data_IF_855287326207
#
_entry.id   IF_855287326207
#
_cell.length_a   1.000
_cell.length_b   1.000
_cell.length_c   1.000
_cell.angle_alpha   90.00
_cell.angle_beta   90.00
_cell.angle_gamma   90.00
#
_symmetry.space_group_name_H-M   'P 1'
#
loop_
_entity.id
_entity.type
_entity.pdbx_description
1 polymer ?
#
# COMPACT_ATOMS: atom_id res chain seq x y z
N UNK A 1 28.31 -6.11 -12.16
CA UNK A 1 28.92 -6.71 -11.03
C UNK A 1 27.38 -7.58 -10.07
N UNK A 2 27.76 -9.09 -10.33
CA UNK A 2 27.07 -9.56 -10.15
C UNK A 2 26.71 -9.48 -8.39
N UNK A 3 25.78 -8.75 -7.88
CA UNK A 3 25.41 -8.80 -6.62
C UNK A 3 25.32 -10.34 -5.80
N UNK A 4 26.32 -10.64 -4.99
CA UNK A 4 25.67 -11.50 -4.19
C UNK A 4 24.86 -11.47 -2.97
N UNK A 5 23.41 -12.28 -3.30
CA UNK A 5 22.60 -12.00 -2.45
C UNK A 5 22.94 -13.20 -1.50
N UNK A 6 23.19 -13.26 -0.35
CA UNK A 6 23.51 -14.07 0.57
C UNK A 6 21.85 -14.55 1.30
N UNK A 7 21.33 -15.63 0.62
CA UNK A 7 19.83 -16.21 0.82
C UNK A 7 19.55 -16.93 2.34
N UNK A 8 20.04 -16.31 3.63
CA UNK A 8 20.34 -16.79 4.66
C UNK A 8 19.35 -16.17 5.57
N UNK A 9 18.42 -16.52 6.30
CA UNK A 9 17.74 -16.10 7.34
C UNK A 9 18.13 -15.93 8.46
N UNK A 10 19.58 -15.42 8.40
CA UNK A 10 20.39 -15.06 9.60
C UNK A 10 20.19 -15.17 10.71
N UNK A 11 19.47 -14.87 11.48
CA UNK A 11 18.77 -14.36 12.93
C UNK A 11 16.90 -14.52 12.86
N UNK A 12 17.01 -15.40 14.00
CA UNK A 12 15.65 -15.66 14.22
C UNK A 12 15.41 -15.31 16.11
N UNK A 13 15.25 -14.38 16.40
CA UNK A 13 14.88 -14.06 17.65
C UNK A 13 13.63 -13.85 18.63
N UNK A 14 13.81 -14.44 19.78
CA UNK A 14 12.71 -14.34 20.44
C UNK A 14 12.22 -12.45 20.89
N UNK A 15 10.67 -12.43 20.86
CA UNK A 15 10.05 -10.93 20.96
C UNK A 15 10.11 -10.51 22.43
N UNK A 16 10.21 -11.70 23.64
CA UNK A 16 10.02 -11.44 24.95
C UNK A 16 7.93 -11.57 25.44
N UNK A 17 7.52 -11.26 24.41
CA UNK A 17 5.96 -10.67 24.56
C UNK A 17 5.29 -12.31 23.30
N UNK A 18 5.61 -13.67 23.09
CA UNK A 18 5.18 -14.87 22.49
C UNK A 18 5.09 -14.76 21.27
N UNK A 19 5.98 -13.97 20.33
CA UNK A 19 5.90 -13.91 19.13
C UNK A 19 7.58 -13.90 18.75
N UNK A 20 7.67 -13.78 17.42
CA UNK A 20 9.27 -14.05 17.10
C UNK A 20 9.55 -12.62 15.89
N UNK A 21 10.94 -13.03 15.27
CA UNK A 21 11.14 -12.06 14.16
C UNK A 21 12.07 -12.89 13.35
N UNK A 22 12.62 -12.42 12.05
CA UNK A 22 13.44 -12.78 10.86
C UNK A 22 13.60 -11.69 10.26
N UNK A 23 15.24 -12.10 10.19
CA UNK A 23 15.88 -10.74 9.74
C UNK A 23 16.48 -11.18 8.29
N UNK A 24 16.22 -10.72 7.12
CA UNK A 24 17.10 -10.21 6.21
C UNK A 24 18.15 -9.47 5.65
N UNK A 25 19.36 -9.55 5.28
CA UNK A 25 20.15 -9.08 5.17
C UNK A 25 20.44 -8.70 3.87
N UNK A 26 20.35 -7.15 3.31
CA UNK A 26 20.72 -7.31 1.69
C UNK A 26 22.05 -5.67 1.80
N UNK A 27 22.97 -6.22 1.53
CA UNK A 27 23.84 -5.08 1.53
C UNK A 27 24.10 -4.68 0.16
N UNK A 28 23.02 -4.50 -0.75
CA UNK A 28 22.70 -4.06 -2.55
C UNK A 28 22.85 -2.69 -2.16
N UNK A 29 23.31 -2.22 -3.03
CA UNK A 29 22.41 -0.35 -3.34
C UNK A 29 21.37 0.00 -3.61
N UNK A 30 20.96 -1.56 -4.15
CA UNK A 30 19.27 -1.59 -4.96
C UNK A 30 19.18 -2.92 -4.44
N UNK A 31 17.93 -2.59 -3.32
CA UNK A 31 16.94 -3.86 -3.20
C UNK A 31 15.56 -3.96 -3.80
N UNK A 32 15.28 -5.07 -4.46
CA UNK A 32 14.30 -5.58 -5.45
C UNK A 32 13.84 -6.66 -4.43
N UNK A 33 12.17 -6.64 -5.41
CA UNK A 33 11.34 -8.22 -4.59
C UNK A 33 11.78 -9.21 -5.68
N UNK A 34 12.67 -9.67 -5.54
CA UNK A 34 13.65 -11.11 -5.50
C UNK A 34 12.76 -12.25 -5.09
N UNK A 35 12.84 -13.65 -6.27
CA UNK A 35 12.63 -14.73 -5.71
C UNK A 35 12.73 -14.79 -3.78
N UNK A 36 14.15 -14.73 -3.37
CA UNK A 36 14.76 -15.30 -2.12
C UNK A 36 13.60 -14.27 -0.82
N UNK A 37 13.36 -13.04 -1.79
CA UNK A 37 13.20 -11.99 -0.21
C UNK A 37 11.60 -12.40 -0.60
N UNK A 38 10.88 -12.16 -1.88
CA UNK A 38 9.63 -12.99 -1.55
C UNK A 38 9.32 -14.28 -0.59
N UNK A 39 9.76 -15.28 -0.65
CA UNK A 39 9.92 -16.37 0.48
C UNK A 39 9.98 -15.89 1.24
N UNK A 40 11.25 -15.50 1.83
CA UNK A 40 11.07 -14.83 2.88
C UNK A 40 9.67 -14.22 3.25
N UNK A 41 9.35 -13.33 3.18
CA UNK A 41 8.18 -12.72 3.57
C UNK A 41 7.03 -13.82 3.57
N UNK A 42 6.78 -14.49 2.50
CA UNK A 42 6.47 -15.76 3.05
C UNK A 42 6.37 -16.90 3.88
N UNK A 43 7.21 -17.46 4.35
CA UNK A 43 7.99 -17.98 5.46
C UNK A 43 7.59 -17.34 6.68
N UNK A 44 7.84 -16.11 6.96
CA UNK A 44 7.62 -14.99 8.24
C UNK A 44 6.52 -14.98 8.62
N UNK A 45 5.34 -14.75 7.43
CA UNK A 45 3.93 -15.14 7.40
C UNK A 45 2.82 -16.17 8.07
N UNK A 46 4.12 -17.23 7.30
CA UNK A 46 3.43 -19.26 7.86
C UNK A 46 4.06 -19.12 9.02
N UNK A 47 4.73 -18.44 9.35
CA UNK A 47 5.47 -18.63 10.84
C UNK A 47 5.00 -17.86 11.79
N UNK A 48 4.05 -16.59 11.44
CA UNK A 48 3.38 -15.94 12.39
C UNK A 48 4.84 -14.62 13.03
N UNK A 49 6.31 -14.53 12.10
CA UNK A 49 7.61 -14.13 12.53
C UNK A 49 7.12 -12.46 11.88
N UNK A 50 7.22 -11.65 12.38
CA UNK A 50 7.90 -9.96 12.27
C UNK A 50 9.06 -10.43 11.11
N UNK A 51 9.09 -10.09 9.66
CA UNK A 51 10.38 -9.91 9.16
C UNK A 51 10.56 -8.74 9.12
N UNK A 52 12.02 -8.24 9.33
CA UNK A 52 12.97 -6.84 9.21
C UNK A 52 13.48 -7.00 7.94
N UNK A 53 13.87 -5.73 7.40
CA UNK A 53 14.69 -5.75 6.42
C UNK A 53 16.15 -5.41 7.24
N UNK A 54 17.29 -5.46 6.70
CA UNK A 54 18.23 -5.00 7.40
C UNK A 54 19.17 -4.47 5.80
N UNK A 55 19.40 -2.87 5.70
CA UNK A 55 20.43 -2.72 4.41
C UNK A 55 21.39 -1.60 5.37
N UNK A 56 22.16 -0.94 4.24
CA UNK A 56 23.07 0.03 4.13
C UNK A 56 22.40 1.39 4.30
N UNK A 57 22.82 2.06 4.76
CA UNK A 57 22.15 3.86 5.17
C UNK A 57 22.06 4.42 3.81
N UNK A 58 22.21 3.94 2.49
CA UNK A 58 22.18 4.45 1.28
C UNK A 58 21.05 3.32 -0.21
N UNK A 59 21.18 2.20 0.77
CA UNK A 59 20.29 1.58 -0.43
C UNK A 59 19.27 1.91 -0.47
N UNK A 60 18.77 1.57 -1.95
CA UNK A 60 17.40 2.28 -2.27
C UNK A 60 16.64 0.66 -2.57
N UNK A 61 15.67 0.86 -1.94
CA UNK A 61 14.42 -0.49 -1.77
C UNK A 61 12.98 0.61 -2.80
N UNK A 62 13.33 -0.89 -3.64
CA UNK A 62 12.05 -0.74 -4.71
C UNK A 62 10.71 -0.45 -4.48
N UNK A 63 9.82 0.06 -4.93
CA UNK A 63 8.15 0.00 -4.21
C UNK A 63 8.12 -0.77 -4.05
N UNK A 64 8.09 -1.76 -4.85
CA UNK A 64 7.34 -3.20 -4.86
C UNK A 64 7.86 -3.77 -3.09
N UNK A 65 8.79 -4.21 -3.04
CA UNK A 65 9.68 -4.40 -1.47
C UNK A 65 8.87 -3.54 -0.32
N UNK A 66 9.07 -2.77 -0.79
CA UNK A 66 8.51 -1.24 0.17
C UNK A 66 6.85 -1.66 0.74
N UNK A 67 6.12 -1.96 -0.11
CA UNK A 67 4.83 -2.62 -0.81
C UNK A 67 4.79 -3.82 0.22
N UNK A 68 5.59 -4.59 0.01
CA UNK A 68 5.64 -6.07 0.46
C UNK A 68 6.21 -6.41 1.91
N UNK A 69 6.74 -5.39 2.25
CA UNK A 69 6.48 -5.35 3.76
C UNK A 69 6.08 -4.67 4.51
N UNK A 70 5.57 -3.49 3.95
CA UNK A 70 3.88 -2.99 4.74
C UNK A 70 2.68 -3.84 4.84
N UNK A 71 2.87 -4.45 3.65
CA UNK A 71 1.38 -5.42 3.48
C UNK A 71 1.70 -6.99 4.48
N UNK A 72 3.33 -7.16 5.05
CA UNK A 72 3.93 -8.16 5.55
C UNK A 72 3.74 -7.66 7.43
N UNK A 73 3.41 -6.62 7.72
CA UNK A 73 3.81 -5.57 9.00
C UNK A 73 5.12 -5.61 9.31
N UNK A 74 6.22 -5.31 8.03
CA UNK A 74 7.74 -5.17 8.82
C UNK A 74 8.16 -4.43 8.98
N UNK A 75 9.63 -4.23 9.21
CA UNK A 75 10.10 -3.03 9.73
C UNK A 75 11.62 -3.15 8.60
N UNK A 76 12.02 -1.89 8.89
CA UNK A 76 13.00 -1.75 7.73
C UNK A 76 14.28 -0.57 9.12
N UNK A 77 15.50 -1.72 9.09
CA UNK A 77 16.57 -1.39 9.54
C UNK A 77 17.64 -0.75 8.82
N UNK A 78 18.67 0.09 9.46
CA UNK A 78 19.68 0.44 8.76
C UNK A 78 20.77 0.15 9.66
N UNK A 79 21.97 -0.58 8.93
CA UNK A 79 23.21 -0.77 9.69
C UNK A 79 24.06 0.19 9.21
N UNK A 80 24.90 0.61 9.64
CA UNK A 80 26.16 1.77 9.79
C UNK A 80 27.01 1.76 10.77
N UNK A 81 28.44 1.65 10.36
CA UNK A 81 29.19 1.75 11.70
C UNK A 81 29.13 0.63 12.49
N UNK A 82 28.17 -0.46 12.81
CA UNK A 82 28.41 -1.15 13.67
C UNK A 82 27.63 -1.29 14.56
N UNK A 83 26.66 -0.10 14.20
CA UNK A 83 25.46 0.25 15.09
C UNK A 83 23.99 -0.07 14.31
N UNK A 84 22.65 -0.42 14.74
CA UNK A 84 21.60 -0.27 14.12
C UNK A 84 20.46 1.09 13.98
N UNK A 85 19.85 1.34 12.91
CA UNK A 85 18.86 2.56 13.16
C UNK A 85 17.53 2.21 12.48
N UNK A 86 16.27 2.76 13.05
CA UNK A 86 15.61 2.30 12.59
C UNK A 86 15.54 3.39 11.28
N UNK A 87 14.89 2.86 10.17
CA UNK A 87 15.38 3.54 8.49
C UNK A 87 13.87 4.71 8.58
N UNK A 88 13.28 4.46 9.06
CA UNK A 88 12.12 5.66 8.92
C UNK A 88 12.29 6.84 10.20
N UNK A 89 12.70 6.60 11.04
CA UNK A 89 12.84 7.39 12.17
C UNK A 89 14.58 8.29 11.96
N UNK A 90 15.70 7.33 11.53
CA UNK A 90 17.00 7.70 11.51
C UNK A 90 17.30 7.35 13.17
N UNK A 91 16.56 6.66 14.09
CA UNK A 91 17.04 6.56 15.60
C UNK A 91 17.46 5.22 15.49
N UNK A 92 18.75 5.16 16.55
CA UNK A 92 19.49 4.18 16.79
C UNK A 92 18.66 3.00 17.97
N UNK A 93 18.91 1.67 17.30
CA UNK A 93 17.75 1.13 17.69
C UNK A 93 19.08 -0.14 18.85
N UNK A 94 18.90 -0.65 19.99
CA UNK A 94 19.76 -1.45 20.51
C UNK A 94 19.23 -3.03 20.66
N UNK A 95 18.06 -3.14 19.71
CA UNK A 95 17.61 -4.40 19.62
C UNK A 95 16.56 -4.27 18.87
N UNK A 96 16.21 -5.70 17.44
CA UNK A 96 15.27 -5.06 17.32
C UNK A 96 13.60 -5.47 17.79
N UNK A 97 13.65 -5.59 19.05
CA UNK A 97 12.72 -5.94 20.13
C UNK A 97 12.37 -4.05 20.10
N UNK A 98 12.68 -3.02 19.50
CA UNK A 98 12.87 -1.65 20.03
C UNK A 98 11.86 -0.95 18.68
N UNK A 99 11.29 -1.97 17.68
CA UNK A 99 10.20 -1.61 16.51
C UNK A 99 8.90 -1.72 17.43
N UNK A 100 8.72 -2.24 18.26
CA UNK A 100 7.65 -2.85 18.68
C UNK A 100 7.67 -2.48 20.15
N UNK A 101 8.21 -2.08 21.24
CA UNK A 101 8.67 -1.39 22.40
C UNK A 101 7.58 -0.46 22.30
N UNK A 102 7.00 -0.21 23.37
CA UNK A 102 6.44 1.44 23.99
C UNK A 102 8.20 2.30 23.95
N UNK A 103 7.74 3.54 23.47
CA UNK A 103 8.64 4.15 23.69
C UNK A 103 9.44 5.08 25.10
N UNK A 104 10.39 4.53 24.60
CA UNK A 104 11.38 4.83 26.45
C UNK A 104 11.34 6.56 26.03
N UNK A 105 11.17 7.15 27.54
CA UNK A 105 11.34 8.57 27.51
C UNK A 105 13.29 8.72 27.34
N UNK A 106 13.85 7.83 26.96
CA UNK A 106 15.15 8.02 26.48
C UNK A 106 15.10 8.76 25.14
N UNK A 107 15.39 9.76 24.78
CA UNK A 107 16.05 10.04 23.09
C UNK A 107 17.35 9.28 23.01
N UNK A 108 16.69 8.54 21.83
CA UNK A 108 17.86 7.75 20.97
C UNK A 108 19.00 8.65 20.41
N UNK A 109 19.96 7.63 20.31
CA UNK A 109 20.98 8.60 19.33
C UNK A 109 20.23 9.14 18.13
N UNK A 110 20.75 9.99 17.11
CA UNK A 110 20.02 10.17 15.97
C UNK A 110 21.25 9.72 14.59
N UNK A 111 20.74 9.10 13.89
CA UNK A 111 21.78 9.01 12.50
C UNK A 111 22.32 10.17 12.04
N UNK A 112 23.88 10.20 11.36
CA UNK A 112 23.72 11.74 11.46
C UNK A 112 23.20 12.52 10.11
N UNK A 113 22.67 11.54 9.24
CA UNK A 113 21.96 11.68 8.02
C UNK A 113 20.50 11.37 7.99
N UNK A 114 20.29 10.31 8.66
CA UNK A 114 18.96 10.03 8.50
C UNK A 114 17.83 10.68 9.40
N UNK A 115 18.43 11.20 10.33
CA UNK A 115 16.74 11.74 11.35
C UNK A 115 16.80 12.76 10.83
N UNK A 116 17.57 13.80 9.70
CA UNK A 116 16.82 15.10 8.81
C UNK A 116 15.55 14.22 7.75
N UNK A 117 14.13 15.22 7.78
CA UNK A 117 13.09 15.11 7.07
C UNK A 117 14.49 15.08 5.61
N UNK A 118 13.92 14.25 4.65
CA UNK A 118 14.03 14.28 3.57
C UNK A 118 13.95 15.59 2.85
N UNK A 119 14.56 16.64 2.11
CA UNK A 119 14.54 17.30 1.36
C UNK A 119 13.86 17.26 -0.05
N UNK A 120 14.70 15.96 -0.71
CA UNK A 120 14.72 15.81 -1.91
C UNK A 120 13.62 14.21 -1.96
N UNK A 121 12.07 14.38 -1.95
CA UNK A 121 11.55 13.31 -2.79
C UNK A 121 10.30 14.15 -3.49
N UNK A 122 10.29 13.17 -3.93
CA UNK A 122 8.82 13.51 -5.65
C UNK A 122 7.48 13.31 -4.58
N UNK A 123 6.59 14.09 -4.97
CA UNK A 123 5.12 13.70 -4.87
C UNK A 123 4.59 12.47 -4.92
N UNK A 124 3.73 11.50 -4.94
CA UNK A 124 2.78 10.39 -5.27
C UNK A 124 1.14 10.75 -4.92
N UNK A 125 0.98 9.96 -5.86
CA UNK A 125 -0.58 9.37 -5.19
C UNK A 125 -0.09 7.88 -5.00
N UNK A 126 -0.89 7.53 -3.66
CA UNK A 126 -0.65 6.48 -3.40
C UNK A 126 -2.10 5.82 -3.22
N UNK A 127 -2.79 4.96 -3.92
CA UNK A 127 -4.04 4.27 -3.72
C UNK A 127 -3.62 2.27 -3.18
N UNK A 128 -4.88 2.26 -2.29
CA UNK A 128 -5.33 1.36 -2.10
C UNK A 128 -7.17 0.84 -2.06
N UNK A 129 -7.42 -0.22 -3.18
CA UNK A 129 -8.60 -0.15 -3.86
C UNK A 129 -9.22 -1.90 -3.41
N UNK A 130 -10.52 -1.90 -3.10
CA UNK A 130 -11.02 -3.04 -2.91
C UNK A 130 -11.74 -3.46 -3.79
N UNK A 131 -12.39 -4.29 -4.90
CA UNK A 131 -12.90 -4.04 -5.38
C UNK A 131 -13.55 -5.65 -6.25
N UNK A 132 -15.34 -5.84 -6.20
CA UNK A 132 -15.41 -7.33 -6.06
C UNK A 132 -15.80 -7.39 -7.60
N UNK A 133 -15.89 -8.41 -7.96
CA UNK A 133 -16.17 -8.91 -9.84
C UNK A 133 -16.77 -10.25 -9.54
N UNK A 134 -17.29 -10.90 -11.15
CA UNK A 134 -17.95 -11.64 -10.63
C UNK A 134 -17.07 -12.97 -10.91
N UNK A 135 -17.29 -14.00 -10.68
CA UNK A 135 -16.25 -15.41 -10.62
C UNK A 135 -16.26 -15.93 -12.45
N UNK A 136 -16.42 -15.28 -12.84
CA UNK A 136 -16.81 -15.96 -14.63
C UNK A 136 -15.79 -16.07 -15.73
N UNK A 137 -15.80 -16.44 -16.30
CA UNK A 137 -14.35 -16.63 -17.69
C UNK A 137 -13.77 -15.94 -18.04
N UNK A 138 -14.65 -14.70 -18.11
CA UNK A 138 -14.84 -13.54 -18.82
C UNK A 138 -13.71 -12.20 -18.51
N UNK A 139 -14.27 -12.64 -17.09
CA UNK A 139 -13.74 -11.55 -15.26
C UNK A 139 -12.28 -11.67 -15.88
N UNK A 140 -11.61 -10.48 -15.75
CA UNK A 140 -10.08 -9.74 -16.35
C UNK A 140 -9.77 -9.14 -14.97
N UNK A 141 -8.77 -9.10 -14.46
CA UNK A 141 -7.85 -8.76 -13.37
C UNK A 141 -7.15 -7.66 -14.38
N UNK A 142 -6.92 -6.43 -13.55
CA UNK A 142 -6.19 -5.03 -13.56
C UNK A 142 -6.48 -4.22 -14.07
N UNK A 143 -7.71 -4.38 -14.77
CA UNK A 143 -8.54 -2.91 -14.80
C UNK A 143 -8.96 -1.80 -14.45
N UNK A 144 -8.97 -2.29 -13.17
CA UNK A 144 -9.05 -0.80 -12.11
C UNK A 144 -7.67 -0.41 -11.85
N UNK A 145 -6.31 -1.16 -12.24
CA UNK A 145 -5.25 -0.85 -11.90
C UNK A 145 -4.79 0.42 -13.27
N UNK A 146 -5.15 -0.31 -14.66
CA UNK A 146 -4.92 1.19 -15.59
C UNK A 146 -5.84 2.18 -15.18
N UNK A 147 -7.07 1.59 -14.81
CA UNK A 147 -7.97 3.03 -14.61
C UNK A 147 -7.37 4.17 -13.51
N UNK A 148 -6.54 3.69 -12.69
CA UNK A 148 -6.35 4.14 -11.39
C UNK A 148 -5.03 5.19 -11.47
N UNK A 149 -4.17 4.16 -12.61
CA UNK A 149 -3.07 4.61 -13.08
C UNK A 149 -2.88 5.74 -14.13
N UNK A 150 -3.99 5.56 -15.04
CA UNK A 150 -4.69 6.79 -16.02
C UNK A 150 -5.36 8.22 -15.67
N UNK A 151 -6.52 8.00 -14.43
CA UNK A 151 -6.77 9.30 -13.93
C UNK A 151 -6.29 9.58 -13.15
N UNK A 152 -5.05 9.15 -12.08
CA UNK A 152 -4.20 9.75 -11.35
C UNK A 152 -3.12 10.46 -12.55
N UNK A 153 -2.53 10.20 -13.41
CA UNK A 153 -2.18 10.57 -14.75
C UNK A 153 -0.65 10.09 -15.49
N UNK A 154 -0.85 9.07 -14.90
CA UNK A 154 0.12 8.18 -15.15
C UNK A 154 0.71 7.68 -16.74
N UNK A 155 1.12 7.05 -17.42
CA UNK A 155 1.55 7.09 -18.90
C UNK A 155 1.05 5.59 -19.04
N UNK A 156 0.73 4.85 -18.31
CA UNK A 156 0.06 3.03 -17.92
C UNK A 156 0.78 2.45 -17.87
N UNK A 157 0.48 1.03 -17.67
CA UNK A 157 1.38 -0.26 -17.61
C UNK A 157 2.03 -0.61 -18.38
N UNK A 158 2.98 -1.03 -18.64
CA UNK A 158 4.05 -1.55 -19.70
C UNK A 158 4.24 -3.10 -18.83
N UNK A 159 4.69 -3.55 -17.86
CA UNK A 159 5.73 -4.68 -17.11
C UNK A 159 5.02 -4.93 -15.97
N UNK A 160 5.18 -6.45 -16.05
CA UNK A 160 4.39 -7.23 -14.92
C UNK A 160 5.23 -8.69 -14.56
N UNK A 161 5.16 -8.70 -13.20
CA UNK A 161 6.11 -10.54 -13.02
C UNK A 161 5.40 -10.51 -11.50
N UNK A 162 5.69 -11.59 -10.61
CA UNK A 162 5.52 -11.88 -9.57
C UNK A 162 6.39 -11.50 -9.05
N UNK A 163 7.83 -11.03 -9.48
CA UNK A 163 8.98 -10.81 -8.96
C UNK A 163 9.95 -9.55 -9.82
N UNK A 164 10.62 -9.02 -9.29
CA UNK A 164 11.30 -8.12 -9.81
C UNK A 164 12.76 -8.81 -10.31
N UNK A 165 13.49 -8.90 -11.59
CA UNK A 165 12.66 -7.42 -12.44
C UNK A 165 11.65 -8.06 -13.32
N UNK A 166 10.41 -7.31 -13.90
CA UNK A 166 9.13 -7.37 -14.19
C UNK A 166 9.09 -7.77 -15.42
N UNK A 167 9.38 -9.19 -16.32
CA UNK A 167 9.84 -9.94 -17.30
C UNK A 167 8.42 -9.67 -18.22
N UNK A 168 7.55 -9.57 -17.86
CA UNK A 168 5.88 -9.82 -18.31
C UNK A 168 6.17 -8.56 -19.31
N UNK A 169 5.41 -8.18 -20.64
CA UNK A 169 4.74 -7.07 -21.04
C UNK A 169 3.14 -7.10 -20.53
N UNK A 170 2.71 -6.08 -19.59
CA UNK A 170 1.16 -6.15 -19.38
C UNK A 170 0.54 -6.44 -20.19
N UNK A 171 -0.53 -7.40 -19.72
CA UNK A 171 -1.49 -7.96 -20.18
C UNK A 171 -2.40 -8.71 -19.14
N UNK A 172 -3.88 -8.43 -19.37
CA UNK A 172 -4.71 -8.29 -18.38
C UNK A 172 -5.18 -10.14 -18.72
N UNK A 173 -5.10 -10.52 -19.76
CA UNK A 173 -5.16 -11.59 -20.34
C UNK A 173 -4.09 -12.79 -19.34
N UNK A 174 -2.97 -12.26 -19.38
CA UNK A 174 -1.87 -13.01 -19.13
C UNK A 174 -1.82 -13.12 -17.36
N UNK A 175 -2.05 -11.84 -16.64
CA UNK A 175 -1.92 -11.62 -15.19
C UNK A 175 -3.29 -12.70 -14.76
N UNK A 176 -4.45 -12.52 -15.36
CA UNK A 176 -5.40 -13.22 -15.10
C UNK A 176 -5.51 -14.63 -15.49
N UNK A 177 -4.96 -15.05 -16.45
CA UNK A 177 -4.69 -16.78 -16.22
C UNK A 177 -3.54 -16.79 -15.35
N UNK A 178 -2.36 -16.17 -14.79
CA UNK A 178 -1.47 -16.60 -14.26
C UNK A 178 -2.48 -16.95 -12.50
N UNK A 179 -3.04 -15.78 -12.63
CA UNK A 179 -3.88 -15.88 -11.05
C UNK A 179 -4.89 -17.19 -10.34
N UNK A 180 -5.53 -17.12 -12.23
CA UNK A 180 -6.85 -18.43 -12.23
C UNK A 180 -5.71 -19.46 -11.72
N UNK A 181 -4.99 -19.92 -12.08
CA UNK A 181 -3.79 -21.20 -12.11
C UNK A 181 -3.53 -21.08 -10.19
N UNK A 182 -3.88 -19.98 -9.37
CA UNK A 182 -3.33 -20.36 -7.95
C UNK A 182 -4.72 -19.99 -7.09
N UNK A 183 -5.82 -19.87 -7.72
CA UNK A 183 -6.97 -19.73 -6.97
C UNK A 183 -7.18 -21.10 -6.08
N UNK A 184 -7.75 -20.70 -4.89
CA UNK A 184 -8.39 -20.11 -4.32
C UNK A 184 -8.29 -18.38 -3.78
N UNK A 185 -7.12 -18.21 -3.54
CA UNK A 185 -6.11 -17.07 -3.28
C UNK A 185 -5.18 -16.75 -4.16
N UNK A 186 -4.08 -16.01 -4.83
CA UNK A 186 -3.60 -15.63 -5.43
C UNK A 186 -2.25 -15.20 -4.40
N UNK A 187 -1.27 -15.62 -4.81
CA UNK A 187 0.37 -14.51 -4.82
C UNK A 187 -0.19 -13.27 -5.61
N UNK A 188 0.78 -12.26 -4.06
CA UNK A 188 0.36 -10.39 -5.65
C UNK A 188 1.26 -10.77 -6.74
N UNK A 189 0.92 -10.20 -7.72
CA UNK A 189 1.20 -9.52 -9.33
C UNK A 189 1.57 -8.29 -9.09
N UNK A 190 2.71 -7.80 -9.62
CA UNK A 190 3.31 -6.77 -10.02
C UNK A 190 3.39 -5.70 -11.26
N UNK A 191 2.73 -4.73 -11.53
CA UNK A 191 3.33 -4.03 -12.67
C UNK A 191 3.86 -2.71 -12.45
N UNK A 192 4.59 -2.46 -13.35
CA UNK A 192 4.84 -0.86 -13.17
C UNK A 192 4.94 -0.26 -14.86
N UNK A 193 5.15 0.75 -14.76
CA UNK A 193 5.09 1.36 -15.69
C UNK A 193 6.44 2.79 -16.10
N UNK A 194 6.56 3.30 -17.20
CA UNK A 194 8.19 3.80 -17.70
C UNK A 194 7.78 4.95 -16.97
N UNK A 195 7.15 6.14 -16.61
CA UNK A 195 6.96 6.85 -15.32
C UNK A 195 6.80 6.64 -13.99
N UNK A 196 7.57 5.52 -13.37
CA UNK A 196 7.60 5.15 -12.16
C UNK A 196 6.34 4.83 -11.15
N UNK A 197 5.29 4.68 -11.76
CA UNK A 197 4.04 3.89 -11.42
C UNK A 197 4.08 2.66 -11.35
N UNK A 198 4.27 2.05 -10.09
CA UNK A 198 4.11 0.67 -9.22
C UNK A 198 2.86 0.80 -8.83
N UNK A 199 2.31 -0.52 -9.57
CA UNK A 199 0.73 -1.11 -8.92
C UNK A 199 1.14 -2.80 -8.12
N UNK A 200 0.44 -3.22 -7.44
CA UNK A 200 0.13 -4.34 -6.55
C UNK A 200 -0.79 -5.15 -6.86
N UNK A 201 -1.21 -6.44 -7.24
CA UNK A 201 -2.50 -6.76 -7.76
C UNK A 201 -2.37 -7.93 -6.60
N UNK A 202 -3.45 -8.70 -6.08
CA UNK A 202 -3.92 -9.65 -5.45
C UNK A 202 -5.52 -10.14 -5.49
N UNK A 203 -5.91 -11.23 -5.67
CA UNK A 203 -6.98 -11.91 -6.30
C UNK A 203 -7.48 -12.81 -5.32
N UNK A 204 -8.57 -13.29 -4.75
CA UNK A 204 -8.98 -14.22 -3.77
C UNK A 204 -10.88 -14.37 -4.23
N UNK A 205 -11.05 -15.69 -4.31
CA UNK A 205 -12.38 -16.41 -4.43
C UNK A 205 -13.52 -15.97 -3.24
N UNK A 206 -14.43 -15.15 -2.97
CA UNK A 206 -15.51 -15.27 -2.04
C UNK A 206 -16.53 -16.33 -2.27
N UNK A 207 -17.86 -16.47 -1.49
CA UNK A 207 -18.75 -16.92 -2.09
C UNK A 207 -19.50 -16.73 -2.94
N UNK A 208 -19.27 -14.98 -3.09
CA UNK A 208 -20.21 -14.34 -3.76
C UNK A 208 -19.48 -13.89 -5.77
N UNK A 209 -18.09 -14.09 -5.85
CA UNK A 209 -17.52 -13.57 -6.68
C UNK A 209 -16.09 -13.57 -6.31
N UNK A 210 -15.51 -12.43 -7.03
CA UNK A 210 -13.86 -12.19 -6.63
C UNK A 210 -13.94 -11.10 -6.08
N UNK A 211 -12.80 -10.85 -4.97
CA UNK A 211 -12.41 -10.11 -4.51
C UNK A 211 -10.88 -9.74 -4.93
N UNK A 212 -10.89 -8.77 -5.82
CA UNK A 212 -9.95 -8.20 -6.26
C UNK A 212 -8.87 -6.91 -5.18
N UNK A 213 -7.95 -7.04 -4.74
CA UNK A 213 -7.02 -6.27 -4.03
C UNK A 213 -6.04 -5.34 -4.92
N UNK A 214 -5.88 -3.80 -5.03
CA UNK A 214 -4.81 -3.35 -6.03
C UNK A 214 -4.52 -1.74 -4.98
N UNK A 215 -2.99 -1.85 -4.89
CA UNK A 215 -2.61 -0.58 -4.09
C UNK A 215 -1.67 -0.62 -5.91
N UNK A 216 -0.94 0.68 -5.19
CA UNK A 216 -0.35 1.03 -6.18
C UNK A 216 0.20 2.58 -5.94
N UNK A 217 1.35 3.14 -6.73
CA UNK A 217 1.68 4.05 -6.55
C UNK A 217 1.96 5.32 -7.58
N UNK A 218 1.17 6.14 -8.00
CA UNK A 218 1.59 7.21 -9.58
C UNK A 218 2.19 8.27 -9.39
N UNK A 219 3.64 8.50 -9.57
CA UNK A 219 4.33 10.13 -9.33
C UNK A 219 3.68 11.24 -9.84
N UNK A 220 3.54 12.03 -8.74
CA UNK A 220 2.43 13.32 -9.56
C UNK A 220 3.93 14.23 -10.06
N UNK A 221 3.62 14.05 -11.29
CA UNK A 221 4.91 14.93 -12.62
C UNK A 221 4.03 16.07 -12.90
N UNK A 222 2.83 16.26 -12.52
CA UNK A 222 2.40 17.56 -13.35
C UNK A 222 2.47 18.56 -12.58
N UNK A 223 2.87 19.79 -13.41
CA UNK A 223 3.20 20.84 -12.88
C UNK A 223 2.51 21.92 -11.88
N UNK A 224 1.18 21.37 -12.10
CA UNK A 224 -0.06 22.31 -11.14
C UNK A 224 0.14 21.35 -10.13
N UNK A 225 -0.14 19.94 -9.65
CA UNK A 225 -0.76 19.34 -8.83
C UNK A 225 0.81 19.38 -7.79
N UNK A 226 2.08 19.57 -8.25
CA UNK A 226 3.35 18.90 -7.78
C UNK A 226 3.34 19.83 -6.63
N UNK A 227 2.77 21.37 -6.77
CA UNK A 227 3.18 22.20 -5.54
C UNK A 227 2.41 22.31 -4.48
N UNK A 228 0.51 21.69 -5.11
CA UNK A 228 -0.32 21.73 -3.82
C UNK A 228 0.21 20.22 -3.06
N UNK A 229 0.72 19.32 -3.63
CA UNK A 229 1.56 18.12 -2.58
C UNK A 229 1.91 18.40 -1.38
N UNK A 230 2.97 19.48 -1.37
CA UNK A 230 3.81 20.26 -0.62
C UNK A 230 2.35 20.96 0.49
N UNK A 231 1.70 21.28 -0.05
CA UNK A 231 0.60 23.19 0.60
C UNK A 231 0.22 21.62 1.73
N UNK A 232 0.31 21.55 3.22
CA UNK A 232 -0.83 21.47 4.49
C UNK A 232 -2.41 22.26 3.79
N UNK A 233 -3.13 21.31 3.95
CA UNK A 233 -4.19 22.06 3.78
C UNK A 233 -5.34 21.16 3.23
N UNK A 234 -5.65 20.05 2.49
CA UNK A 234 -5.87 19.67 1.74
C UNK A 234 -6.32 20.30 0.56
N UNK A 235 -5.69 21.30 -0.30
CA UNK A 235 -6.16 21.48 -1.71
C UNK A 235 -5.61 20.67 -2.50
N UNK A 236 -4.56 19.78 -2.79
CA UNK A 236 -4.54 18.53 -3.51
C UNK A 236 -5.77 17.45 -2.89
N UNK A 237 -6.12 17.28 -2.51
CA UNK A 237 -7.61 16.80 -2.01
C UNK A 237 -9.00 17.80 -2.55
N UNK A 238 -8.95 18.38 -2.75
CA UNK A 238 -9.79 19.39 -3.51
C UNK A 238 -9.55 19.16 -4.59
N UNK A 239 -8.82 19.20 -5.23
CA UNK A 239 -8.48 19.16 -6.56
C UNK A 239 -9.36 17.89 -7.49
N UNK A 240 -9.82 18.77 -8.16
CA UNK A 240 -11.11 17.81 -9.61
C UNK A 240 -10.37 16.65 -9.61
N UNK A 241 -9.23 16.05 -10.32
CA UNK A 241 -8.37 15.09 -10.25
C UNK A 241 -8.70 14.28 -9.26
N UNK A 242 -8.52 14.45 -8.30
CA UNK A 242 -8.94 13.19 -7.09
C UNK A 242 -10.58 13.17 -7.12
N UNK A 243 -11.71 13.42 -6.91
CA UNK A 243 -12.93 13.60 -7.56
C UNK A 243 -12.85 12.61 -8.72
N UNK A 244 -12.46 13.18 -9.92
CA UNK A 244 -12.71 12.45 -11.55
C UNK A 244 -12.42 11.16 -11.69
N UNK A 245 -11.40 10.85 -10.61
CA UNK A 245 -10.92 9.69 -10.76
C UNK A 245 -11.59 8.32 -10.11
N UNK A 246 -12.10 8.64 -8.82
CA UNK A 246 -12.76 8.55 -8.00
C UNK A 246 -14.33 8.05 -8.36
N UNK A 247 -14.45 8.75 -9.04
CA UNK A 247 -15.78 8.77 -9.51
C UNK A 247 -15.80 7.71 -10.92
N UNK A 248 -14.88 8.10 -11.61
CA UNK A 248 -14.79 7.36 -12.80
C UNK A 248 -14.70 5.76 -12.06
N UNK A 249 -14.13 5.60 -11.55
CA UNK A 249 -13.93 4.37 -10.51
C UNK A 249 -14.95 3.74 -10.17
N UNK A 250 -15.83 4.12 -9.88
CA UNK A 250 -17.22 4.12 -9.12
C UNK A 250 -18.06 3.88 -10.23
N UNK A 251 -18.06 4.01 -11.37
CA UNK A 251 -19.15 4.02 -12.25
C UNK A 251 -18.79 2.79 -12.81
N UNK A 252 -17.43 2.60 -13.17
CA UNK A 252 -16.47 1.08 -13.90
C UNK A 252 -16.43 0.29 -13.16
N UNK A 253 -16.31 0.09 -11.76
CA UNK A 253 -15.87 -0.82 -11.15
C UNK A 253 -16.98 -0.96 -9.79
N UNK A 254 -16.99 -2.20 -9.50
CA UNK A 254 -18.02 -2.38 -8.37
C UNK A 254 -16.75 -2.85 -6.94
N UNK A 255 -16.58 -1.38 -7.11
CA UNK A 255 -15.69 -1.28 -5.43
C UNK A 255 -16.35 -1.33 -4.29
N UNK A 256 -15.70 -1.91 -3.04
CA UNK A 256 -15.76 -2.26 -2.10
C UNK A 256 -15.50 -0.72 -1.26
N UNK A 257 -14.31 -0.37 -1.27
CA UNK A 257 -14.20 0.95 -0.87
C UNK A 257 -12.43 1.33 -1.57
N UNK A 258 -12.08 2.26 -1.10
CA UNK A 258 -11.01 2.36 -2.09
C UNK A 258 -10.27 3.91 -1.01
N UNK A 259 -8.81 4.12 -0.70
CA UNK A 259 -8.40 4.98 0.07
C UNK A 259 -7.39 5.52 -1.05
N UNK A 260 -7.51 6.99 -1.33
CA UNK A 260 -6.17 7.77 -2.01
C UNK A 260 -5.89 8.88 -1.48
N UNK A 261 -4.60 8.41 -1.04
CA UNK A 261 -3.19 9.38 0.08
C UNK A 261 -2.57 10.33 -0.84
N UNK A 262 -1.69 10.85 -0.67
CA UNK A 262 -0.50 11.32 -1.25
C UNK A 262 1.10 10.85 -0.53
N UNK A 263 1.63 10.45 -1.01
CA UNK A 263 3.00 9.96 -0.39
C UNK A 263 4.36 10.48 -1.06
N UNK A 264 5.05 10.05 -0.80
CA UNK A 264 6.65 10.43 -1.22
C UNK A 264 7.37 9.28 -1.56
N UNK A 265 8.00 9.36 -2.88
CA UNK A 265 8.84 8.50 -3.49
C UNK A 265 10.32 9.25 -3.97
N UNK A 266 11.22 8.11 -4.41
CA UNK A 266 12.14 8.38 -4.94
C UNK A 266 12.62 8.26 -5.81
N UNK A 267 13.24 8.98 -7.04
CA UNK A 267 13.43 8.09 -8.10
C UNK A 267 15.40 7.93 -7.86
N UNK A 268 15.89 7.00 -8.27
CA UNK A 268 17.12 6.54 -8.45
C UNK A 268 17.61 5.38 -10.05
N UNK A 269 18.04 5.63 -10.65
CA UNK A 269 18.97 4.78 -11.83
C UNK A 269 17.60 4.53 -12.50
N UNK A 270 16.69 5.02 -12.56
CA UNK A 270 15.86 5.02 -13.20
C UNK A 270 14.48 3.72 -12.47
N UNK A 271 14.63 3.61 -11.30
CA UNK A 271 13.70 3.25 -10.74
C UNK A 271 13.15 3.92 -9.32
N UNK A 272 11.51 3.66 -9.21
CA UNK A 272 10.83 4.25 -7.97
C UNK A 272 10.88 3.47 -6.58
N UNK A 273 11.22 4.59 -5.58
CA UNK A 273 11.27 3.13 -4.48
C UNK A 273 11.56 4.41 -3.35
N UNK A 274 12.35 3.69 -1.90
CA UNK A 274 12.43 4.34 -1.26
C UNK A 274 14.21 4.32 -0.65
N UNK A 275 14.71 5.13 -0.20
CA UNK A 275 15.69 5.58 0.56
C UNK A 275 15.72 5.22 2.05
N UNK A 276 16.83 4.87 3.45
CA UNK A 276 16.68 5.42 4.50
C UNK A 276 16.44 7.02 4.55
N UNK A 277 15.40 7.40 6.11
CA UNK A 277 15.54 8.56 6.32
C UNK A 277 14.03 8.93 6.92
N UNK A 278 13.73 9.75 7.38
CA UNK A 278 12.59 10.47 7.73
C UNK A 278 12.24 11.26 6.74
N UNK A 279 10.88 10.91 6.99
CA UNK A 279 9.85 11.13 5.49
C UNK A 279 8.43 12.09 6.39
N UNK A 280 7.59 12.42 5.32
CA UNK A 280 6.06 13.57 5.91
C UNK A 280 5.69 11.65 5.97
N UNK A 281 4.84 11.59 6.92
CA UNK A 281 3.66 11.02 6.58
C UNK A 281 2.75 10.63 5.44
N UNK A 282 1.97 10.06 4.59
CA UNK A 282 1.38 9.91 4.05
C UNK A 282 -0.16 10.43 4.45
N UNK A 283 -0.71 11.31 3.49
CA UNK A 283 -1.69 12.24 3.73
C UNK A 283 -2.93 11.37 2.78
N UNK A 284 -4.33 11.19 3.56
CA UNK A 284 -4.94 10.93 2.96
C UNK A 284 -5.97 12.05 2.46
N UNK A 285 -6.29 11.86 1.08
CA UNK A 285 -6.84 12.64 0.14
C UNK A 285 -8.31 12.73 -0.06
N UNK A 286 -9.10 11.00 -0.17
CA UNK A 286 -10.43 10.83 -0.02
C UNK A 286 -10.39 9.27 0.18
N UNK A 287 -12.06 9.27 0.40
CA UNK A 287 -12.08 7.77 0.40
C UNK A 287 -13.41 7.54 -0.33
N UNK A 288 -13.08 6.35 -1.81
CA UNK A 288 -14.49 5.72 -2.13
C UNK A 288 -15.03 4.42 -1.00
N UNK A 289 -16.78 4.92 -1.04
CA UNK A 289 -16.96 3.82 -0.51
C UNK A 289 -18.15 3.31 -1.59
N UNK A 290 -17.87 2.12 -2.19
CA UNK A 290 -19.03 1.45 -3.23
C UNK A 290 -20.50 1.86 -2.95
N UNK A 291 -21.10 1.26 -3.66
CA UNK A 291 -22.60 1.37 -3.34
C UNK A 291 -23.21 0.03 -2.42
N UNK A 292 -22.92 -1.01 -2.50
CA UNK A 292 -22.49 -2.00 -1.55
C UNK A 292 -22.14 -1.78 -0.29
N UNK A 293 -21.22 -1.19 0.02
CA UNK A 293 -20.42 -1.19 1.38
C UNK A 293 -21.41 0.29 1.84
N UNK A 294 -21.81 1.34 1.11
CA UNK A 294 -22.82 2.58 1.65
C UNK A 294 -24.33 1.79 2.14
N UNK A 295 -24.76 0.51 1.37
CA UNK A 295 -25.93 -0.15 2.20
C UNK A 295 -25.25 -0.94 3.15
N UNK A 296 -24.95 -2.02 2.82
CA UNK A 296 -24.06 -3.01 4.30
C UNK A 296 -23.79 -1.86 5.20
N UNK A 297 -23.47 -0.63 5.48
CA UNK A 297 -22.93 -0.16 6.55
C UNK A 297 -24.48 1.18 6.90
N UNK A 298 -25.54 0.80 6.18
CA UNK A 298 -26.36 1.77 6.20
C UNK A 298 -26.27 3.06 6.58
N UNK A 299 -25.26 3.81 5.44
CA UNK A 299 -24.76 5.01 5.70
C UNK A 299 -26.31 5.84 5.72
N UNK A 300 -26.05 6.88 6.35
CA UNK A 300 -27.09 8.14 6.31
C UNK A 300 -25.96 9.15 5.59
N UNK A 301 -26.71 9.03 3.70
CA UNK A 301 -25.68 10.01 2.48
C UNK A 301 -26.06 11.70 3.29
N UNK A 302 -27.54 11.42 3.92
CA UNK A 302 -27.62 13.23 3.66
C UNK A 302 -26.50 13.65 5.29
N UNK A 303 -26.84 13.68 6.39
CA UNK A 303 -26.25 13.53 7.45
C UNK A 303 -24.87 13.06 7.14
N UNK A 304 -24.03 12.84 6.32
CA UNK A 304 -22.59 12.63 6.13
C UNK A 304 -22.39 13.84 5.66
N UNK A 305 -23.10 14.25 4.61
CA UNK A 305 -22.86 15.26 3.17
C UNK A 305 -22.71 16.57 4.08
N UNK A 306 -23.76 16.48 5.13
CA UNK A 306 -23.48 17.65 6.22
C UNK A 306 -22.09 18.42 6.93
N UNK A 307 -21.42 17.04 6.83
CA UNK A 307 -20.10 17.12 7.41
C UNK A 307 -19.18 17.26 6.95
N UNK A 308 -18.99 16.15 5.97
CA UNK A 308 -18.16 15.88 5.16
C UNK A 308 -18.52 16.40 3.56
N UNK A 309 -17.28 16.77 3.00
CA UNK A 309 -17.32 16.71 1.35
C UNK A 309 -17.60 15.64 1.09
N UNK A 310 -19.13 15.01 0.36
CA UNK A 310 -19.42 13.70 -0.03
C UNK A 310 -19.57 14.51 -1.43
N UNK A 311 -19.24 13.54 -2.73
CA UNK A 311 -19.94 13.43 -3.55
C UNK A 311 -20.65 12.53 -3.76
N UNK A 312 -21.71 12.45 -4.13
CA UNK A 312 -23.00 11.01 -4.56
C UNK A 312 -22.51 10.82 -5.82
N UNK A 313 -22.49 9.20 -6.13
CA UNK A 313 -21.95 8.65 -7.79
C UNK A 313 -22.85 7.14 -7.84
N UNK A 314 -23.40 7.46 -8.80
CA UNK A 314 -24.40 6.41 -9.73
C UNK A 314 -25.73 6.20 -9.46
N UNK A 315 -26.49 5.58 -9.41
CA UNK A 315 -28.20 5.66 -8.76
C UNK A 315 -28.53 5.80 -7.77
N UNK A 316 -29.24 6.60 -7.78
CA UNK A 316 -30.31 7.33 -6.21
C UNK A 316 -30.09 5.97 -5.05
N UNK A 317 -30.88 4.52 -5.51
CA UNK A 317 -30.86 3.59 -5.22
C UNK A 317 -30.13 2.66 -4.68
N UNK A 318 -28.72 3.09 -4.77
CA UNK A 318 -27.43 2.20 -4.25
C UNK A 318 -26.58 3.01 -5.06
N UNK A 319 -26.07 4.38 -4.21
CA UNK A 319 -25.35 5.15 -4.28
C UNK A 319 -23.65 4.92 -3.74
N UNK A 320 -22.53 5.15 -4.70
CA UNK A 320 -21.13 5.34 -3.98
C UNK A 320 -20.83 6.35 -3.65
N UNK A 321 -20.21 6.93 -2.66
CA UNK A 321 -20.21 8.11 -1.54
C UNK A 321 -18.61 8.08 -2.47
N UNK A 322 -18.09 9.16 -3.02
CA UNK A 322 -16.33 9.61 -2.67
C UNK A 322 -16.61 10.84 -1.63
N UNK A 323 -15.50 10.66 -0.69
CA UNK A 323 -15.64 11.72 0.32
C UNK A 323 -13.84 12.33 0.13
N UNK A 324 -14.28 13.33 0.05
CA UNK A 324 -12.97 14.27 0.09
C UNK A 324 -12.57 14.82 1.31
N UNK A 325 -11.39 14.51 1.56
CA UNK A 325 -10.56 15.57 3.04
C UNK A 325 -10.18 16.78 2.72
N UNK A 326 -11.06 17.59 2.15
CA UNK A 326 -11.00 18.94 1.53
C UNK A 326 -10.92 20.08 2.63
N UNK A 327 -11.76 19.80 4.20
CA UNK A 327 -11.74 20.69 5.19
C UNK A 327 -10.63 21.20 5.78
N UNK A 328 -11.39 22.37 6.64
CA UNK A 328 -9.70 23.10 7.23
C UNK A 328 -9.16 22.45 8.25
N UNK A 329 -9.25 21.09 8.59
CA UNK A 329 -8.48 20.37 9.77
C UNK A 329 -7.29 19.70 9.49
N UNK A 330 -6.17 19.16 10.14
CA UNK A 330 -5.34 17.92 9.31
C UNK A 330 -6.22 16.87 8.93
N UNK A 331 -6.16 16.32 7.82
CA UNK A 331 -6.37 15.37 6.94
C UNK A 331 -6.59 13.96 7.17
N UNK A 332 -6.01 13.44 8.60
CA UNK A 332 -5.75 12.44 9.20
C UNK A 332 -7.06 12.46 10.16
N UNK A 333 -7.06 13.77 10.48
CA UNK A 333 -7.96 14.00 11.63
C UNK A 333 -9.80 13.82 10.95
N UNK A 334 -9.73 14.51 9.97
CA UNK A 334 -10.81 14.06 8.98
C UNK A 334 -11.23 12.96 8.57
N UNK A 335 -10.08 11.86 8.33
CA UNK A 335 -10.10 10.76 7.99
C UNK A 335 -10.98 10.21 8.84
N UNK A 336 -10.24 10.23 9.88
CA UNK A 336 -10.47 9.72 11.38
C UNK A 336 -12.01 9.68 12.08
N UNK A 337 -12.45 11.49 11.68
CA UNK A 337 -14.07 12.12 12.25
C UNK A 337 -15.13 11.09 10.92
N UNK A 338 -14.80 10.84 9.64
CA UNK A 338 -14.95 10.47 9.02
C UNK A 338 -15.40 8.95 9.25
N UNK A 339 -14.51 7.87 9.48
CA UNK A 339 -14.61 6.81 10.13
C UNK A 339 -14.92 6.54 11.62
N UNK A 340 -15.42 7.58 12.38
CA UNK A 340 -16.09 7.41 13.37
C UNK A 340 -17.40 7.77 13.51
N UNK A 341 -17.74 8.52 12.32
CA UNK A 341 -19.56 8.68 11.59
C UNK A 341 -19.83 7.44 10.94
N UNK A 342 -18.62 6.61 10.30
CA UNK A 342 -19.14 5.17 10.12
C UNK A 342 -19.12 4.22 11.08
N UNK A 343 -20.42 4.04 11.64
CA UNK A 343 -20.68 2.78 12.65
C UNK A 343 -19.48 2.06 13.27
N UNK A 344 -18.60 1.36 13.66
CA UNK A 344 -17.42 1.34 13.89
C UNK A 344 -17.92 -0.47 14.67
N UNK A 345 -18.69 -0.83 14.78
CA UNK A 345 -19.04 -2.36 14.94
C UNK A 345 -19.85 -2.99 13.36
N UNK A 346 -20.10 -2.36 12.52
CA UNK A 346 -20.68 -2.23 11.37
C UNK A 346 -19.10 -2.26 10.50
N UNK A 347 -18.79 -1.51 10.66
CA UNK A 347 -17.42 -1.38 9.94
C UNK A 347 -16.65 -2.88 10.00
N UNK A 348 -16.43 -2.96 11.49
CA UNK A 348 -15.49 -4.29 11.79
C UNK A 348 -16.15 -5.32 11.48
N UNK A 349 -17.30 -5.21 11.09
CA UNK A 349 -18.12 -6.71 10.46
C UNK A 349 -18.39 -6.52 9.34
N UNK A 350 -18.39 -5.74 8.73
CA UNK A 350 -18.16 -5.69 7.01
C UNK A 350 -16.98 -5.95 6.64
N UNK A 351 -15.55 -5.52 7.19
CA UNK A 351 -14.22 -6.15 7.06
C UNK A 351 -14.05 -7.96 7.43
N UNK A 352 -14.76 -7.74 8.92
CA UNK A 352 -14.47 -9.13 9.34
C UNK A 352 -14.99 -10.27 8.76
N UNK A 353 -16.40 -10.13 7.95
CA UNK A 353 -16.76 -10.86 7.24
C UNK A 353 -16.12 -11.27 5.74
N UNK A 354 -15.18 -10.57 5.00
CA UNK A 354 -14.10 -10.33 4.08
C UNK A 354 -13.24 -11.44 4.40
N UNK A 355 -12.43 -11.19 5.52
CA UNK A 355 -11.03 -11.82 5.91
C UNK A 355 -11.32 -13.12 6.63
N UNK A 356 -12.78 -13.77 7.23
CA UNK A 356 -12.85 -14.75 7.78
C UNK A 356 -12.99 -15.65 6.93
N UNK A 357 -12.93 -15.95 5.79
CA UNK A 357 -13.12 -16.37 4.66
C UNK A 357 -11.99 -17.01 4.02
N UNK A 358 -10.88 -16.43 4.20
CA UNK A 358 -9.98 -17.27 3.70
C UNK A 358 -8.80 -17.99 4.47
N UNK A 359 -9.01 -17.88 5.80
CA UNK A 359 -8.49 -18.70 6.89
C UNK A 359 -9.13 -19.92 7.25
N UNK A 360 -9.88 -20.77 7.02
CA UNK A 360 -10.75 -21.42 7.13
C UNK A 360 -10.46 -22.75 6.53
N UNK A 361 -9.56 -22.42 5.75
CA UNK A 361 -9.23 -24.21 4.92
C UNK A 361 -7.26 -24.21 4.83
N UNK A 362 -6.98 -23.24 5.66
CA UNK A 362 -5.42 -24.00 5.66
C UNK A 362 -5.17 -24.38 7.16
N UNK A 363 -5.76 -25.72 7.31
CA UNK A 363 -5.58 -26.58 8.58
C UNK A 363 -6.13 -27.82 8.69
N UNK A 364 -5.87 -28.39 7.44
CA UNK A 364 -5.88 -30.30 7.79
C UNK A 364 -5.39 -30.77 6.43
N UNK A 365 -4.27 -30.96 6.00
CA UNK A 365 -3.74 -32.39 5.85
C UNK A 365 -2.05 -32.51 6.73
#
# INVERSE_FOLDING_TARGET
MTAFIDPLSDERGADGAGGGYTVYWASAERVTLSRPLQRFLMDAHAARLRPILVTTDHAHVSTFVADAFQAAGGYWAVSFEGAMFDAFRGTRISSFGDFWAPRADRVPEAHPTLSRLRERTDPSFVFDVYVRDRADERTLIGGVADQLVAGLGGSGLERWGVVEPLAGRWSHAAVTESMRRQMPVTERHYASGDDGSAVSLAASRTKTGLLEHVRGTVPIRDVELSPLANVPGGALAAHPRVRDTLQALAERARVNVALLSCGEVEERAGSSGRLPGVRRPEQPLAVLLGARAVRDLAVDVEALAERHDVTTVGLRRAPALVVRLSGGDPLWHQLRAFASDLDQERLASALALEFATGDTKVGRS
#
